data_IF_706290139549
#
_entry.id   IF_706290139549
#
_cell.length_a   1.000
_cell.length_b   1.000
_cell.length_c   1.000
_cell.angle_alpha   90.00
_cell.angle_beta   90.00
_cell.angle_gamma   90.00
#
_symmetry.space_group_name_H-M   'P 1'
#
loop_
_entity.id
_entity.type
_entity.pdbx_description
1 polymer ?
2 non-polymer ?
3 non-polymer ?
4 non-polymer ?
5 non-polymer ?
6 water ?
#
# COMPACT_ATOMS: atom_id res chain seq x y z
N UNK A 14 21.25 -7.30 -4.46
CA UNK A 14 22.44 -6.68 -3.85
C UNK A 14 22.23 -5.20 -3.55
N UNK A 15 23.00 -4.66 -2.59
CA UNK A 15 22.95 -3.23 -2.24
C UNK A 15 23.39 -2.40 -3.45
N UNK A 16 24.57 -2.71 -4.03
CA UNK A 16 25.06 -2.10 -5.25
C UNK A 16 24.50 -2.89 -6.45
N UNK A 17 24.97 -2.59 -7.68
CA UNK A 17 24.48 -3.17 -8.95
C UNK A 17 22.98 -2.83 -9.12
N UNK A 18 22.76 -1.55 -9.41
CA UNK A 18 21.45 -0.98 -9.63
C UNK A 18 20.87 -0.25 -8.43
N UNK A 19 20.26 0.96 -8.66
CA UNK A 19 19.60 1.65 -7.54
C UNK A 19 18.30 0.91 -7.18
N UNK A 20 17.73 1.12 -5.96
CA UNK A 20 16.50 0.38 -5.61
C UNK A 20 15.31 0.84 -6.45
N UNK A 21 14.30 -0.02 -6.57
CA UNK A 21 13.08 0.32 -7.30
C UNK A 21 12.43 1.56 -6.67
N UNK A 22 11.82 2.40 -7.50
CA UNK A 22 11.15 3.60 -6.99
C UNK A 22 9.84 3.21 -6.31
N UNK A 23 9.28 4.15 -5.54
CA UNK A 23 7.96 4.04 -4.98
C UNK A 23 7.14 4.98 -5.87
N UNK A 24 6.17 4.45 -6.64
CA UNK A 24 5.33 5.32 -7.46
C UNK A 24 4.38 6.08 -6.58
N UNK A 25 4.06 7.31 -6.99
CA UNK A 25 3.22 8.18 -6.21
C UNK A 25 2.10 8.75 -7.06
N UNK A 26 0.89 8.71 -6.51
CA UNK A 26 -0.26 9.22 -7.23
C UNK A 26 -1.09 10.06 -6.31
N UNK A 27 -1.82 11.00 -6.88
CA UNK A 27 -2.74 11.79 -6.10
C UNK A 27 -4.13 11.49 -6.60
N UNK A 28 -5.07 11.29 -5.67
CA UNK A 28 -6.46 11.14 -6.02
C UNK A 28 -7.24 12.26 -5.37
N UNK A 29 -7.66 13.22 -6.20
CA UNK A 29 -8.51 14.30 -5.75
C UNK A 29 -9.98 13.83 -5.87
N UNK A 30 -10.68 13.73 -4.75
CA UNK A 30 -12.07 13.32 -4.78
C UNK A 30 -13.01 14.48 -5.12
N UNK A 31 -14.28 14.21 -5.53
CA UNK A 31 -15.21 15.33 -5.74
C UNK A 31 -15.69 15.89 -4.39
N UNK A 32 -16.49 16.99 -4.43
CA UNK A 32 -17.09 17.57 -3.22
C UNK A 32 -18.14 16.60 -2.67
N UNK A 33 -18.20 16.44 -1.34
CA UNK A 33 -19.15 15.53 -0.67
C UNK A 33 -19.90 16.23 0.46
N UNK A 51 1.41 15.11 -14.95
CA UNK A 51 0.78 14.69 -13.69
C UNK A 51 1.19 15.58 -12.51
N UNK A 52 1.21 16.89 -12.77
CA UNK A 52 1.55 17.91 -11.78
C UNK A 52 0.28 18.53 -11.25
N UNK A 53 0.29 18.86 -9.96
CA UNK A 53 -0.80 19.50 -9.26
C UNK A 53 -0.36 20.91 -8.91
N UNK A 54 -1.29 21.86 -9.03
CA UNK A 54 -1.02 23.25 -8.67
C UNK A 54 -1.98 23.69 -7.58
N UNK A 55 -1.43 24.27 -6.50
CA UNK A 55 -2.21 24.75 -5.37
C UNK A 55 -1.71 26.12 -4.94
N UNK A 56 -2.63 26.96 -4.44
CA UNK A 56 -2.36 28.30 -3.96
C UNK A 56 -1.46 28.22 -2.73
N UNK A 57 -0.57 29.19 -2.57
CA UNK A 57 0.29 29.26 -1.39
C UNK A 57 -0.34 30.34 -0.50
N UNK A 58 -0.97 29.96 0.61
CA UNK A 58 -1.65 30.95 1.46
C UNK A 58 -0.64 31.72 2.38
N UNK A 59 0.66 31.40 2.27
CA UNK A 59 1.79 32.06 2.94
C UNK A 59 2.16 33.31 2.10
N UNK A 60 2.04 33.18 0.75
CA UNK A 60 2.35 34.20 -0.24
C UNK A 60 1.39 34.01 -1.43
N UNK A 61 0.37 34.90 -1.57
CA UNK A 61 -0.64 34.84 -2.63
C UNK A 61 -0.09 35.11 -4.04
N UNK A 62 1.16 35.61 -4.14
CA UNK A 62 1.84 35.82 -5.44
C UNK A 62 2.41 34.47 -5.91
N UNK A 63 2.58 33.51 -4.95
CA UNK A 63 3.17 32.18 -5.16
C UNK A 63 2.16 31.04 -5.34
N UNK A 64 2.52 30.11 -6.25
CA UNK A 64 1.79 28.88 -6.55
C UNK A 64 2.72 27.69 -6.28
N UNK A 65 2.19 26.66 -5.62
CA UNK A 65 2.90 25.44 -5.28
C UNK A 65 2.57 24.39 -6.35
N UNK A 66 3.62 23.88 -7.01
CA UNK A 66 3.51 22.89 -8.09
C UNK A 66 4.17 21.56 -7.67
N UNK A 67 3.33 20.53 -7.52
CA UNK A 67 3.73 19.18 -7.10
C UNK A 67 3.75 18.21 -8.26
N UNK A 68 4.80 17.39 -8.36
CA UNK A 68 4.92 16.40 -9.43
C UNK A 68 4.68 14.97 -8.90
N UNK A 69 3.87 14.19 -9.60
CA UNK A 69 3.55 12.81 -9.26
C UNK A 69 3.76 11.93 -10.48
N UNK A 70 3.70 10.59 -10.29
CA UNK A 70 3.79 9.60 -11.37
C UNK A 70 2.43 9.49 -12.07
N UNK A 71 1.33 9.87 -11.39
CA UNK A 71 -0.06 9.90 -11.88
C UNK A 71 -0.95 10.89 -11.09
N UNK A 72 -1.99 11.42 -11.76
CA UNK A 72 -2.97 12.33 -11.18
C UNK A 72 -4.35 11.89 -11.59
N UNK A 73 -5.20 11.61 -10.59
CA UNK A 73 -6.57 11.20 -10.77
C UNK A 73 -7.45 12.30 -10.19
N UNK A 74 -8.16 13.02 -11.05
CA UNK A 74 -9.07 14.09 -10.65
C UNK A 74 -10.39 13.58 -10.15
N UNK A 75 -11.37 14.50 -10.01
CA UNK A 75 -12.71 14.21 -9.46
C UNK A 75 -13.56 13.31 -10.35
N UNK A 76 -13.28 13.29 -11.66
CA UNK A 76 -14.02 12.45 -12.61
C UNK A 76 -13.45 11.01 -12.65
N UNK A 77 -12.32 10.73 -11.96
CA UNK A 77 -11.68 9.41 -11.95
C UNK A 77 -12.48 8.43 -11.09
N UNK A 78 -12.87 7.30 -11.67
CA UNK A 78 -13.67 6.29 -10.99
C UNK A 78 -12.76 5.26 -10.32
N UNK A 79 -13.35 4.34 -9.56
CA UNK A 79 -12.67 3.25 -8.86
C UNK A 79 -11.86 2.41 -9.86
N UNK A 80 -12.46 2.07 -11.01
CA UNK A 80 -11.82 1.29 -12.07
C UNK A 80 -10.67 2.05 -12.70
N UNK A 81 -10.79 3.39 -12.88
CA UNK A 81 -9.68 4.18 -13.40
C UNK A 81 -8.40 4.06 -12.49
N UNK A 82 -8.56 4.18 -11.14
CA UNK A 82 -7.48 4.09 -10.15
C UNK A 82 -6.83 2.70 -10.26
N UNK A 83 -7.68 1.65 -10.14
CA UNK A 83 -7.30 0.26 -10.19
C UNK A 83 -6.64 -0.14 -11.51
N UNK A 84 -7.27 0.11 -12.68
CA UNK A 84 -6.65 -0.25 -13.97
C UNK A 84 -5.39 0.59 -14.24
N UNK A 85 -5.41 1.85 -13.83
CA UNK A 85 -4.29 2.75 -14.03
C UNK A 85 -3.07 2.50 -13.16
N UNK A 86 -3.27 2.21 -11.87
CA UNK A 86 -2.14 2.08 -10.97
C UNK A 86 -1.96 0.78 -10.23
N UNK A 87 -2.98 -0.13 -10.21
CA UNK A 87 -2.83 -1.35 -9.39
C UNK A 87 -2.81 -2.62 -10.23
N UNK A 88 -3.85 -2.87 -11.08
CA UNK A 88 -3.94 -4.01 -12.01
C UNK A 88 -2.60 -4.38 -12.70
N UNK A 89 -1.81 -3.41 -13.27
CA UNK A 89 -0.54 -3.80 -13.92
C UNK A 89 0.53 -4.44 -13.03
N UNK A 90 0.47 -4.29 -11.69
CA UNK A 90 1.55 -4.86 -10.86
C UNK A 90 1.25 -6.33 -10.43
N UNK A 91 -0.02 -6.79 -10.56
CA UNK A 91 -0.45 -8.13 -10.16
C UNK A 91 0.34 -9.25 -10.78
N UNK A 92 0.61 -9.14 -12.10
CA UNK A 92 1.39 -10.16 -12.83
C UNK A 92 2.80 -10.37 -12.23
N UNK A 93 3.35 -9.36 -11.50
CA UNK A 93 4.69 -9.45 -10.90
C UNK A 93 4.74 -10.37 -9.67
N UNK A 94 3.59 -10.60 -9.04
CA UNK A 94 3.44 -11.53 -7.92
C UNK A 94 3.71 -12.97 -8.39
N UNK A 95 3.33 -13.29 -9.65
CA UNK A 95 3.56 -14.61 -10.26
C UNK A 95 4.98 -14.77 -10.82
N UNK A 96 5.82 -13.75 -10.66
CA UNK A 96 7.23 -13.77 -11.01
C UNK A 96 8.09 -13.88 -9.71
N UNK A 97 7.41 -14.04 -8.57
CA UNK A 97 8.03 -14.08 -7.26
C UNK A 97 8.37 -12.72 -6.70
N UNK A 98 7.82 -11.64 -7.29
CA UNK A 98 8.06 -10.28 -6.84
C UNK A 98 6.97 -9.81 -5.90
N UNK A 99 7.32 -8.90 -4.99
CA UNK A 99 6.39 -8.34 -4.01
C UNK A 99 5.89 -6.99 -4.48
N UNK A 100 4.71 -6.59 -3.97
CA UNK A 100 4.08 -5.32 -4.31
C UNK A 100 3.34 -4.73 -3.12
N UNK A 101 3.35 -3.40 -3.00
CA UNK A 101 2.66 -2.64 -1.94
C UNK A 101 1.83 -1.54 -2.52
N UNK A 102 0.58 -1.43 -2.05
CA UNK A 102 -0.39 -0.38 -2.42
C UNK A 102 -0.79 0.30 -1.12
N UNK A 103 -0.51 1.59 -1.00
CA UNK A 103 -0.83 2.32 0.23
C UNK A 103 -1.67 3.55 -0.02
N UNK A 104 -2.77 3.76 0.76
CA UNK A 104 -3.58 4.99 0.63
C UNK A 104 -3.19 5.93 1.77
N UNK A 105 -2.76 7.14 1.43
CA UNK A 105 -2.28 8.18 2.36
C UNK A 105 -3.16 9.39 2.27
N UNK A 106 -3.35 10.09 3.36
CA UNK A 106 -4.12 11.32 3.32
C UNK A 106 -4.94 11.60 4.57
N UNK A 107 -5.48 12.83 4.68
CA UNK A 107 -6.26 13.19 5.87
C UNK A 107 -7.59 12.44 5.96
N UNK A 108 -8.11 12.27 7.19
CA UNK A 108 -9.44 11.68 7.40
C UNK A 108 -10.45 12.54 6.62
N UNK A 109 -11.35 11.87 5.93
CA UNK A 109 -12.36 12.49 5.06
C UNK A 109 -11.93 12.58 3.61
N UNK A 110 -10.62 12.42 3.33
CA UNK A 110 -10.07 12.55 1.97
C UNK A 110 -10.46 11.45 0.97
N UNK A 111 -10.71 10.23 1.46
CA UNK A 111 -11.08 9.14 0.58
C UNK A 111 -10.16 7.95 0.51
N UNK A 112 -9.37 7.69 1.57
CA UNK A 112 -8.47 6.52 1.64
C UNK A 112 -9.26 5.20 1.65
N UNK A 113 -10.28 5.07 2.53
CA UNK A 113 -11.10 3.86 2.62
C UNK A 113 -11.98 3.66 1.37
N UNK A 114 -12.48 4.77 0.80
CA UNK A 114 -13.25 4.70 -0.44
C UNK A 114 -12.36 4.10 -1.54
N UNK A 115 -11.11 4.59 -1.66
CA UNK A 115 -10.13 4.09 -2.64
C UNK A 115 -9.70 2.64 -2.37
N UNK A 116 -9.42 2.33 -1.11
CA UNK A 116 -8.90 1.01 -0.79
C UNK A 116 -9.95 -0.06 -0.68
N UNK A 117 -11.07 0.22 -0.02
CA UNK A 117 -12.15 -0.75 0.18
C UNK A 117 -13.37 -0.48 -0.69
N UNK A 118 -13.86 0.77 -0.69
CA UNK A 118 -15.05 1.14 -1.43
C UNK A 118 -16.34 0.55 -0.84
N UNK A 119 -17.38 0.41 -1.67
CA UNK A 119 -18.70 -0.10 -1.25
C UNK A 119 -19.24 -1.11 -2.29
N UNK A 120 -20.34 -1.88 -2.06
CA UNK A 120 -20.81 -2.80 -3.13
C UNK A 120 -21.21 -2.08 -4.43
N UNK A 121 -21.58 -0.79 -4.36
CA UNK A 121 -21.91 0.03 -5.53
C UNK A 121 -20.62 0.45 -6.28
N UNK A 122 -19.58 0.87 -5.52
CA UNK A 122 -18.31 1.35 -6.05
C UNK A 122 -17.19 0.60 -5.34
N UNK A 123 -16.88 -0.64 -5.77
CA UNK A 123 -15.81 -1.41 -5.08
C UNK A 123 -14.46 -0.77 -5.29
N UNK A 124 -13.64 -0.79 -4.25
CA UNK A 124 -12.28 -0.23 -4.23
C UNK A 124 -11.22 -1.20 -4.72
N UNK A 125 -9.95 -0.83 -4.45
CA UNK A 125 -8.73 -1.55 -4.85
C UNK A 125 -8.72 -2.99 -4.31
N UNK A 126 -8.99 -3.17 -3.01
CA UNK A 126 -9.05 -4.50 -2.35
C UNK A 126 -10.04 -5.47 -3.09
N UNK A 127 -11.37 -5.21 -3.22
CA UNK A 127 -12.22 -6.20 -3.89
C UNK A 127 -11.84 -6.50 -5.36
N UNK A 128 -11.37 -5.48 -6.09
CA UNK A 128 -10.89 -5.59 -7.49
C UNK A 128 -9.62 -6.43 -7.62
N UNK A 129 -8.59 -6.16 -6.77
CA UNK A 129 -7.35 -6.94 -6.83
C UNK A 129 -7.62 -8.39 -6.39
N UNK A 130 -8.51 -8.59 -5.40
CA UNK A 130 -8.82 -9.93 -4.92
C UNK A 130 -9.54 -10.76 -5.98
N UNK A 131 -10.53 -10.17 -6.68
CA UNK A 131 -11.24 -10.86 -7.76
C UNK A 131 -10.23 -11.29 -8.83
N UNK A 132 -9.38 -10.34 -9.28
CA UNK A 132 -8.38 -10.55 -10.33
C UNK A 132 -7.32 -11.52 -9.99
N UNK A 133 -6.72 -11.40 -8.79
CA UNK A 133 -5.66 -12.29 -8.36
C UNK A 133 -6.14 -13.73 -8.20
N UNK A 134 -7.35 -13.93 -7.63
CA UNK A 134 -7.96 -15.24 -7.43
C UNK A 134 -8.34 -15.90 -8.73
N UNK A 135 -8.82 -15.11 -9.72
CA UNK A 135 -9.19 -15.60 -11.04
C UNK A 135 -7.92 -16.06 -11.75
N UNK A 136 -6.85 -15.24 -11.64
CA UNK A 136 -5.51 -15.45 -12.20
C UNK A 136 -4.85 -16.71 -11.66
N UNK A 137 -5.00 -16.99 -10.36
CA UNK A 137 -4.40 -18.16 -9.71
C UNK A 137 -5.24 -19.42 -9.93
N UNK A 138 -6.57 -19.26 -10.13
CA UNK A 138 -7.53 -20.33 -10.46
C UNK A 138 -7.27 -20.77 -11.92
N UNK A 139 -6.76 -19.86 -12.75
CA UNK A 139 -6.44 -20.12 -14.14
C UNK A 139 -5.03 -20.72 -14.27
N UNK A 140 -4.00 -20.00 -13.77
CA UNK A 140 -2.58 -20.39 -13.85
C UNK A 140 -2.23 -21.63 -13.03
N UNK A 141 -3.02 -21.92 -12.00
CA UNK A 141 -2.82 -23.06 -11.12
C UNK A 141 -3.86 -24.16 -11.24
N UNK A 142 -4.64 -24.15 -12.33
CA UNK A 142 -5.67 -25.15 -12.59
C UNK A 142 -5.06 -26.54 -12.82
N UNK A 143 -5.90 -27.58 -12.80
CA UNK A 143 -5.51 -28.97 -13.05
C UNK A 143 -4.82 -29.04 -14.44
N UNK A 144 -3.69 -29.73 -14.52
CA UNK A 144 -2.94 -29.86 -15.77
C UNK A 144 -1.94 -28.76 -16.07
N UNK A 145 -1.97 -27.67 -15.31
CA UNK A 145 -1.06 -26.55 -15.49
C UNK A 145 0.30 -26.86 -14.85
N UNK A 146 1.42 -26.39 -15.45
CA UNK A 146 2.75 -26.68 -14.86
C UNK A 146 3.05 -26.00 -13.50
N UNK A 147 2.12 -25.18 -12.96
CA UNK A 147 2.33 -24.55 -11.65
C UNK A 147 1.18 -24.77 -10.71
N UNK A 148 1.50 -25.14 -9.46
CA UNK A 148 0.53 -25.27 -8.37
C UNK A 148 0.52 -23.91 -7.66
N UNK A 149 -0.65 -23.27 -7.58
CA UNK A 149 -0.81 -21.95 -6.96
C UNK A 149 -1.76 -21.99 -5.77
N UNK A 150 -1.33 -21.42 -4.63
CA UNK A 150 -2.14 -21.31 -3.40
C UNK A 150 -2.13 -19.89 -2.82
N UNK A 151 -3.31 -19.30 -2.73
CA UNK A 151 -3.47 -17.98 -2.16
C UNK A 151 -3.86 -18.09 -0.67
N UNK A 152 -3.17 -17.30 0.19
CA UNK A 152 -3.45 -17.12 1.62
C UNK A 152 -3.65 -15.63 1.93
N UNK A 153 -4.31 -15.33 3.03
CA UNK A 153 -4.48 -13.94 3.45
C UNK A 153 -4.13 -13.74 4.90
N UNK A 154 -3.69 -12.53 5.23
CA UNK A 154 -3.40 -12.08 6.57
C UNK A 154 -3.91 -10.64 6.63
N UNK A 155 -4.36 -10.23 7.81
CA UNK A 155 -4.91 -8.92 8.04
C UNK A 155 -4.43 -8.42 9.38
N UNK A 156 -3.74 -7.27 9.38
CA UNK A 156 -3.23 -6.77 10.64
C UNK A 156 -3.42 -5.28 10.78
N UNK A 157 -3.21 -4.81 12.00
CA UNK A 157 -3.30 -3.40 12.34
C UNK A 157 -1.99 -2.94 12.99
N UNK A 158 -1.54 -1.71 12.63
CA UNK A 158 -0.39 -1.05 13.25
C UNK A 158 -0.99 0.14 13.98
N UNK A 159 -0.98 0.08 15.33
CA UNK A 159 -1.50 1.12 16.21
C UNK A 159 -0.51 1.33 17.31
N UNK A 160 -0.05 2.59 17.47
CA UNK A 160 0.93 3.00 18.48
C UNK A 160 2.18 2.12 18.47
N UNK A 161 2.68 1.77 17.25
CA UNK A 161 3.87 0.95 17.00
C UNK A 161 3.76 -0.50 17.50
N UNK A 162 2.52 -0.98 17.59
CA UNK A 162 2.20 -2.35 17.99
C UNK A 162 1.59 -3.03 16.76
N UNK A 163 1.93 -4.29 16.54
CA UNK A 163 1.42 -5.10 15.42
C UNK A 163 0.36 -6.06 15.95
N UNK A 164 -0.87 -5.92 15.44
CA UNK A 164 -1.99 -6.70 15.93
C UNK A 164 -2.74 -7.44 14.83
N UNK A 165 -2.90 -8.76 15.02
CA UNK A 165 -3.62 -9.64 14.12
C UNK A 165 -5.15 -9.36 14.20
N UNK A 166 -5.73 -8.85 13.09
CA UNK A 166 -7.14 -8.52 13.01
C UNK A 166 -8.00 -9.77 12.83
N UNK A 167 -7.37 -10.89 12.39
CA UNK A 167 -8.03 -12.17 12.16
C UNK A 167 -8.08 -13.03 13.44
N UNK A 168 -7.10 -12.83 14.33
CA UNK A 168 -7.00 -13.51 15.62
C UNK A 168 -6.89 -12.39 16.67
N UNK A 169 -7.99 -11.66 16.98
CA UNK A 169 -7.89 -10.58 17.96
C UNK A 169 -7.64 -11.13 19.35
N UNK A 170 -7.11 -10.28 20.24
CA UNK A 170 -6.69 -10.68 21.59
C UNK A 170 -5.68 -11.85 21.47
N UNK A 171 -4.54 -11.57 20.83
CA UNK A 171 -3.42 -12.49 20.67
C UNK A 171 -2.07 -11.76 20.87
N UNK A 172 -2.13 -10.43 21.08
CA UNK A 172 -1.01 -9.57 21.44
C UNK A 172 -0.16 -8.94 20.35
N UNK A 173 0.75 -8.02 20.78
CA UNK A 173 1.72 -7.33 19.92
C UNK A 173 2.63 -8.38 19.29
N UNK A 174 2.67 -8.42 17.95
CA UNK A 174 3.48 -9.42 17.23
C UNK A 174 4.83 -8.90 16.85
N UNK A 175 5.84 -9.78 16.91
CA UNK A 175 7.21 -9.44 16.57
C UNK A 175 7.45 -9.74 15.08
N UNK A 176 8.12 -8.79 14.40
CA UNK A 176 8.48 -8.90 13.00
C UNK A 176 9.90 -9.44 12.94
N UNK A 177 10.10 -10.48 12.12
CA UNK A 177 11.40 -11.12 11.97
C UNK A 177 11.82 -11.07 10.51
N UNK A 178 13.01 -11.58 10.24
CA UNK A 178 13.58 -11.65 8.90
C UNK A 178 14.24 -13.02 8.78
N UNK A 179 14.16 -13.66 7.61
CA UNK A 179 14.85 -14.91 7.40
C UNK A 179 16.18 -14.65 6.72
N UNK A 180 17.02 -15.68 6.56
CA UNK A 180 18.36 -15.59 5.95
C UNK A 180 18.36 -15.21 4.47
N UNK A 181 17.20 -15.37 3.79
CA UNK A 181 17.05 -15.03 2.37
C UNK A 181 16.50 -13.60 2.23
N UNK A 182 16.30 -12.90 3.36
CA UNK A 182 15.80 -11.53 3.36
C UNK A 182 14.29 -11.40 3.38
N UNK A 183 13.57 -12.53 3.57
CA UNK A 183 12.11 -12.45 3.63
C UNK A 183 11.65 -11.98 4.99
N UNK A 184 10.69 -11.06 4.99
CA UNK A 184 10.11 -10.56 6.22
C UNK A 184 9.02 -11.55 6.58
N UNK A 185 8.94 -11.90 7.87
CA UNK A 185 7.93 -12.83 8.36
C UNK A 185 7.48 -12.45 9.76
N UNK A 186 6.20 -12.71 10.05
CA UNK A 186 5.63 -12.49 11.37
C UNK A 186 5.20 -13.88 11.87
N UNK A 187 6.10 -14.66 12.54
CA UNK A 187 5.73 -16.02 12.96
C UNK A 187 4.48 -16.01 13.85
N UNK A 188 3.51 -16.85 13.52
CA UNK A 188 2.29 -16.92 14.32
C UNK A 188 1.20 -15.91 14.02
N UNK A 189 1.42 -15.04 13.01
CA UNK A 189 0.39 -14.14 12.50
C UNK A 189 -0.43 -15.14 11.69
N UNK A 190 -1.74 -15.16 11.94
CA UNK A 190 -2.63 -16.10 11.24
C UNK A 190 -2.74 -15.82 9.74
N UNK A 191 -2.63 -16.91 8.94
CA UNK A 191 -2.73 -16.96 7.49
C UNK A 191 -3.89 -17.88 7.13
N UNK A 192 -4.89 -17.34 6.42
CA UNK A 192 -6.09 -18.08 6.01
C UNK A 192 -6.03 -18.45 4.53
N UNK A 193 -6.09 -19.77 4.18
CA UNK A 193 -6.08 -20.14 2.76
C UNK A 193 -7.38 -19.72 2.06
N UNK A 194 -7.28 -19.12 0.87
CA UNK A 194 -8.43 -18.60 0.09
C UNK A 194 -8.32 -18.99 -1.38
N UNK A 195 -9.45 -19.37 -2.00
CA UNK A 195 -9.54 -19.80 -3.41
C UNK A 195 -10.57 -19.00 -4.18
N UNK A 196 -11.67 -18.63 -3.52
CA UNK A 196 -12.78 -17.86 -4.09
C UNK A 196 -12.91 -16.52 -3.36
N UNK A 197 -13.80 -15.63 -3.86
CA UNK A 197 -14.02 -14.31 -3.25
C UNK A 197 -14.76 -14.45 -1.93
N UNK A 198 -15.67 -15.43 -1.86
CA UNK A 198 -16.44 -15.76 -0.67
C UNK A 198 -15.51 -16.16 0.47
N UNK A 199 -14.39 -16.85 0.16
CA UNK A 199 -13.38 -17.25 1.15
C UNK A 199 -12.71 -16.00 1.69
N UNK A 200 -12.46 -15.01 0.80
CA UNK A 200 -11.86 -13.74 1.19
C UNK A 200 -12.83 -12.98 2.12
N UNK A 201 -14.10 -12.82 1.66
CA UNK A 201 -15.18 -12.16 2.41
C UNK A 201 -15.40 -12.77 3.79
N UNK A 202 -15.34 -14.11 3.88
CA UNK A 202 -15.49 -14.90 5.10
C UNK A 202 -14.58 -14.36 6.20
N UNK A 203 -13.28 -14.20 5.91
CA UNK A 203 -12.34 -13.70 6.92
C UNK A 203 -12.24 -12.16 6.96
N UNK A 204 -12.32 -11.48 5.81
CA UNK A 204 -12.13 -10.04 5.75
C UNK A 204 -13.24 -9.19 6.36
N UNK A 205 -14.48 -9.35 5.90
CA UNK A 205 -15.64 -8.56 6.36
C UNK A 205 -15.80 -8.54 7.90
N UNK A 206 -15.80 -9.70 8.64
CA UNK A 206 -15.90 -9.64 10.11
C UNK A 206 -14.74 -8.92 10.80
N UNK A 207 -13.48 -9.12 10.32
CA UNK A 207 -12.27 -8.51 10.87
C UNK A 207 -12.25 -6.98 10.67
N UNK A 208 -12.90 -6.50 9.60
CA UNK A 208 -13.01 -5.07 9.30
C UNK A 208 -13.83 -4.35 10.39
N UNK A 209 -14.74 -5.10 11.06
CA UNK A 209 -15.62 -4.63 12.14
C UNK A 209 -15.35 -5.39 13.44
N UNK A 221 -10.50 5.82 15.71
CA UNK A 221 -9.67 4.64 15.99
C UNK A 221 -9.10 4.03 14.71
N UNK A 222 -9.98 3.64 13.75
CA UNK A 222 -9.59 3.11 12.44
C UNK A 222 -8.97 4.27 11.62
N UNK A 223 -9.24 5.51 12.05
CA UNK A 223 -8.71 6.75 11.49
C UNK A 223 -7.30 6.99 12.02
N UNK A 224 -6.94 6.31 13.11
CA UNK A 224 -5.67 6.50 13.82
C UNK A 224 -4.75 5.29 13.78
N UNK A 225 -5.10 4.26 12.99
CA UNK A 225 -4.26 3.08 12.85
C UNK A 225 -4.11 2.66 11.40
N UNK A 226 -3.05 1.89 11.10
CA UNK A 226 -2.78 1.38 9.76
C UNK A 226 -3.42 0.01 9.59
N UNK A 227 -4.27 -0.16 8.53
CA UNK A 227 -4.95 -1.43 8.26
C UNK A 227 -4.19 -2.12 7.11
N UNK A 228 -3.51 -3.22 7.43
CA UNK A 228 -2.65 -3.90 6.47
C UNK A 228 -3.21 -5.24 6.03
N UNK A 229 -3.60 -5.33 4.77
CA UNK A 229 -4.08 -6.59 4.21
C UNK A 229 -2.92 -7.18 3.41
N UNK A 230 -2.56 -8.43 3.73
CA UNK A 230 -1.50 -9.14 3.04
C UNK A 230 -2.09 -10.30 2.24
N UNK A 231 -1.84 -10.32 0.93
CA UNK A 231 -2.28 -11.39 0.04
C UNK A 231 -1.01 -12.08 -0.48
N UNK A 232 -0.82 -13.33 -0.10
CA UNK A 232 0.37 -14.10 -0.44
C UNK A 232 0.06 -15.20 -1.48
N UNK A 233 0.80 -15.18 -2.60
CA UNK A 233 0.67 -16.17 -3.69
C UNK A 233 1.85 -17.14 -3.60
N UNK A 234 1.56 -18.37 -3.17
CA UNK A 234 2.57 -19.42 -3.07
C UNK A 234 2.59 -20.16 -4.40
N UNK A 235 3.78 -20.28 -5.02
CA UNK A 235 3.91 -20.91 -6.34
C UNK A 235 4.90 -22.11 -6.36
N UNK A 236 4.43 -23.25 -6.87
CA UNK A 236 5.26 -24.46 -6.95
C UNK A 236 5.25 -25.00 -8.38
N UNK A 237 6.44 -25.12 -8.97
CA UNK A 237 6.53 -25.69 -10.31
C UNK A 237 6.33 -27.22 -10.19
N UNK A 238 5.44 -27.80 -11.02
CA UNK A 238 5.04 -29.22 -10.97
C UNK A 238 5.87 -30.12 -11.91
N UNK A 239 6.79 -29.49 -12.66
CA UNK A 239 7.71 -30.14 -13.60
C UNK A 239 9.08 -29.53 -13.37
N UNK A 240 10.15 -30.17 -13.91
CA UNK A 240 11.53 -29.67 -13.76
C UNK A 240 11.67 -28.26 -14.37
N UNK A 241 12.46 -27.34 -13.78
CA UNK A 241 13.37 -27.51 -12.63
C UNK A 241 12.74 -27.41 -11.23
N UNK A 242 11.39 -27.54 -11.11
CA UNK A 242 10.63 -27.54 -9.83
C UNK A 242 10.85 -26.30 -8.92
N UNK A 243 11.02 -25.12 -9.50
CA UNK A 243 11.21 -23.87 -8.76
C UNK A 243 10.05 -23.56 -7.81
N UNK A 244 10.35 -22.80 -6.76
CA UNK A 244 9.37 -22.38 -5.75
C UNK A 244 9.49 -20.88 -5.58
N UNK A 245 8.35 -20.19 -5.74
CA UNK A 245 8.23 -18.74 -5.71
C UNK A 245 7.15 -18.34 -4.72
N UNK A 246 7.16 -17.06 -4.38
CA UNK A 246 6.17 -16.45 -3.50
C UNK A 246 6.11 -14.96 -3.82
N UNK A 247 4.89 -14.46 -4.03
CA UNK A 247 4.62 -13.05 -4.29
C UNK A 247 3.73 -12.53 -3.18
N UNK A 248 4.18 -11.47 -2.48
CA UNK A 248 3.41 -10.87 -1.39
C UNK A 248 2.84 -9.56 -1.85
N UNK A 249 1.52 -9.40 -1.70
CA UNK A 249 0.85 -8.16 -2.04
C UNK A 249 0.29 -7.48 -0.79
N UNK A 250 0.70 -6.24 -0.59
CA UNK A 250 0.19 -5.43 0.53
C UNK A 250 -0.79 -4.40 0.08
N UNK A 251 -1.97 -4.37 0.70
CA UNK A 251 -3.06 -3.38 0.44
C UNK A 251 -3.33 -2.69 1.77
N UNK A 252 -2.94 -1.40 1.84
CA UNK A 252 -2.91 -0.70 3.10
C UNK A 252 -3.75 0.55 3.12
N UNK A 253 -4.57 0.66 4.18
CA UNK A 253 -5.39 1.82 4.42
C UNK A 253 -4.73 2.46 5.64
N UNK A 254 -3.90 3.49 5.40
CA UNK A 254 -3.12 4.12 6.47
C UNK A 254 -3.94 4.98 7.43
N UNK A 255 -3.35 5.32 8.59
CA UNK A 255 -3.91 6.25 9.58
C UNK A 255 -3.96 7.61 8.91
N UNK A 256 -4.88 8.46 9.32
CA UNK A 256 -5.00 9.81 8.78
C UNK A 256 -3.73 10.61 8.91
N UNK A 257 -3.34 11.33 7.83
CA UNK A 257 -2.12 12.14 7.81
C UNK A 257 -2.18 13.44 8.63
N UNK A 258 -3.33 13.73 9.34
CA UNK A 258 -3.45 14.84 10.31
C UNK A 258 -2.29 14.64 11.32
N UNK A 259 -1.90 13.34 11.53
CA UNK A 259 -0.80 12.88 12.36
C UNK A 259 0.57 12.76 11.61
N UNK A 260 0.78 13.62 10.57
CA UNK A 260 2.05 13.60 9.83
C UNK A 260 2.40 14.96 9.12
N UNK A 261 2.37 16.06 9.88
CA UNK A 261 2.78 17.38 9.37
C UNK A 261 4.29 17.48 9.66
N UNK A 262 5.11 17.72 8.62
CA UNK A 262 6.57 17.81 8.70
C UNK A 262 7.04 18.92 9.63
N UNK A 263 8.21 18.72 10.25
CA UNK A 263 8.82 19.68 11.19
C UNK A 263 9.76 20.62 10.43
N UNK A 274 -0.08 18.95 15.96
CA UNK A 274 -0.44 17.57 15.63
C UNK A 274 0.61 16.55 16.04
N UNK A 275 0.15 15.38 16.56
CA UNK A 275 1.02 14.28 16.99
C UNK A 275 1.69 13.55 15.79
N UNK A 276 2.88 13.03 15.96
CA UNK A 276 3.57 12.29 14.91
C UNK A 276 3.31 10.78 15.06
N UNK A 277 2.79 10.17 14.00
CA UNK A 277 2.58 8.72 13.88
C UNK A 277 3.95 8.23 13.37
N UNK A 278 4.68 7.48 14.21
CA UNK A 278 6.04 6.99 13.92
C UNK A 278 6.12 6.29 12.57
N UNK A 279 5.11 5.44 12.27
CA UNK A 279 5.07 4.69 11.02
C UNK A 279 4.80 5.56 9.78
N UNK A 280 4.00 6.65 9.88
CA UNK A 280 3.78 7.56 8.74
C UNK A 280 5.04 8.40 8.50
N UNK A 281 5.66 8.85 9.60
CA UNK A 281 6.86 9.68 9.60
C UNK A 281 8.03 8.92 8.96
N UNK A 282 8.24 7.68 9.37
CA UNK A 282 9.34 6.85 8.85
C UNK A 282 9.06 6.42 7.39
N UNK A 283 7.78 6.12 7.03
CA UNK A 283 7.41 5.82 5.63
C UNK A 283 7.84 6.97 4.71
N UNK A 284 7.65 8.21 5.16
CA UNK A 284 8.06 9.41 4.44
C UNK A 284 9.55 9.42 4.19
N UNK A 285 10.34 9.08 5.22
CA UNK A 285 11.81 9.00 5.18
C UNK A 285 12.22 7.88 4.22
N UNK A 286 11.57 6.71 4.33
CA UNK A 286 11.83 5.55 3.48
C UNK A 286 11.47 5.85 2.02
N UNK A 287 10.30 6.43 1.74
CA UNK A 287 9.88 6.79 0.38
C UNK A 287 10.86 7.82 -0.22
N UNK A 288 11.24 8.84 0.59
CA UNK A 288 12.23 9.83 0.13
C UNK A 288 13.55 9.20 -0.18
N UNK A 289 14.06 8.34 0.73
CA UNK A 289 15.35 7.66 0.54
C UNK A 289 15.36 6.85 -0.76
N UNK A 290 14.23 6.17 -1.08
CA UNK A 290 14.12 5.37 -2.30
C UNK A 290 13.95 6.20 -3.55
N UNK A 291 13.22 7.31 -3.48
CA UNK A 291 12.92 8.17 -4.65
C UNK A 291 13.93 9.32 -4.90
N UNK A 292 15.03 9.35 -4.11
CA UNK A 292 16.12 10.31 -4.24
C UNK A 292 17.46 9.55 -4.34
N UNK A 293 17.39 8.23 -4.18
CA UNK A 293 18.51 7.30 -4.31
C UNK A 293 19.56 7.30 -3.22
N UNK A 294 19.18 7.82 -2.02
CA UNK A 294 20.01 7.98 -0.82
C UNK A 294 20.60 6.64 -0.33
N UNK A 295 21.89 6.62 0.13
CA UNK A 295 22.52 5.35 0.54
C UNK A 295 21.85 4.62 1.70
N UNK A 296 21.30 5.36 2.67
CA UNK A 296 20.63 4.81 3.84
C UNK A 296 19.09 4.93 3.77
N UNK A 297 18.38 3.78 3.84
CA UNK A 297 16.91 3.63 3.87
C UNK A 297 16.53 3.10 5.29
N UNK A 298 15.88 3.94 6.14
CA UNK A 298 15.64 3.55 7.54
C UNK A 298 14.42 2.67 7.84
N UNK A 299 14.31 1.53 7.13
CA UNK A 299 13.25 0.53 7.29
C UNK A 299 12.95 0.17 8.74
N UNK A 300 14.01 -0.09 9.50
CA UNK A 300 13.95 -0.52 10.89
C UNK A 300 13.48 0.54 11.90
N UNK A 301 13.24 1.81 11.46
CA UNK A 301 12.83 2.87 12.39
C UNK A 301 11.33 2.90 12.71
N UNK A 302 10.52 2.02 12.08
CA UNK A 302 9.09 1.88 12.37
C UNK A 302 8.64 0.48 12.04
N UNK A 303 7.52 0.07 12.63
CA UNK A 303 6.89 -1.22 12.39
C UNK A 303 6.43 -1.39 10.95
N UNK A 304 5.86 -0.30 10.35
CA UNK A 304 5.33 -0.36 8.98
C UNK A 304 6.38 -0.60 7.96
N UNK A 305 7.47 0.18 8.00
CA UNK A 305 8.56 0.10 7.04
C UNK A 305 9.38 -1.14 7.22
N UNK A 306 9.44 -1.67 8.45
CA UNK A 306 10.12 -2.92 8.77
C UNK A 306 9.29 -4.05 8.20
N UNK A 307 7.95 -4.03 8.42
CA UNK A 307 7.08 -5.06 7.84
C UNK A 307 7.22 -5.05 6.28
N UNK A 308 7.26 -3.87 5.67
CA UNK A 308 7.36 -3.68 4.21
C UNK A 308 8.77 -3.64 3.61
N UNK A 309 9.80 -4.03 4.39
CA UNK A 309 11.19 -3.94 3.97
C UNK A 309 11.48 -4.63 2.64
N UNK A 310 10.85 -5.79 2.41
CA UNK A 310 10.99 -6.61 1.19
C UNK A 310 9.88 -6.34 0.17
N UNK A 311 9.07 -5.30 0.38
CA UNK A 311 7.92 -4.96 -0.47
C UNK A 311 7.87 -3.47 -0.85
N UNK A 312 8.96 -2.74 -0.55
CA UNK A 312 9.20 -1.30 -0.79
C UNK A 312 10.63 -1.20 -1.26
N UNK A 313 10.85 -0.67 -2.45
CA UNK A 313 12.20 -0.61 -3.01
C UNK A 313 12.64 -1.98 -3.47
N UNK A 314 13.95 -2.22 -3.51
CA UNK A 314 14.52 -3.51 -3.96
C UNK A 314 14.11 -3.75 -5.39
N UNK A 315 13.44 -4.88 -5.65
CA UNK A 315 12.85 -5.21 -6.95
C UNK A 315 11.31 -5.12 -6.85
N UNK A 316 10.79 -4.78 -5.65
CA UNK A 316 9.36 -4.68 -5.41
C UNK A 316 8.67 -3.57 -6.20
N UNK A 317 7.36 -3.74 -6.42
CA UNK A 317 6.52 -2.74 -7.06
C UNK A 317 5.74 -2.08 -5.97
N UNK A 318 5.69 -0.76 -5.96
CA UNK A 318 4.91 -0.06 -4.96
C UNK A 318 4.27 1.22 -5.47
N UNK A 319 3.08 1.50 -4.94
CA UNK A 319 2.29 2.67 -5.29
C UNK A 319 1.71 3.27 -4.02
N UNK A 320 2.00 4.55 -3.82
CA UNK A 320 1.42 5.29 -2.73
C UNK A 320 0.42 6.27 -3.33
N UNK A 321 -0.82 6.22 -2.87
CA UNK A 321 -1.84 7.15 -3.35
C UNK A 321 -2.10 8.18 -2.27
N UNK A 322 -1.92 9.44 -2.60
CA UNK A 322 -2.20 10.58 -1.76
C UNK A 322 -3.64 11.02 -2.04
N UNK A 323 -4.57 10.60 -1.16
CA UNK A 323 -5.99 10.96 -1.25
C UNK A 323 -6.16 12.35 -0.68
N UNK A 324 -6.71 13.27 -1.48
CA UNK A 324 -6.96 14.65 -1.08
C UNK A 324 -8.42 15.03 -1.40
N UNK A 325 -8.94 16.04 -0.69
CA UNK A 325 -10.32 16.53 -0.78
C UNK A 325 -10.33 17.99 -1.23
N UNK A 326 -11.36 18.47 -1.95
CA UNK A 326 -11.29 19.86 -2.46
C UNK A 326 -11.72 20.97 -1.50
N UNK A 327 -12.49 20.63 -0.42
CA UNK A 327 -13.04 21.60 0.54
C UNK A 327 -11.99 22.40 1.28
N UNK A 328 -12.35 23.67 1.60
CA UNK A 328 -11.51 24.64 2.30
C UNK A 328 -10.98 24.14 3.63
N UNK A 329 -11.84 23.45 4.41
CA UNK A 329 -11.51 22.89 5.74
C UNK A 329 -10.37 21.86 5.74
N UNK A 330 -9.92 21.42 4.55
CA UNK A 330 -8.86 20.43 4.35
C UNK A 330 -7.53 21.04 3.93
N UNK A 331 -7.55 22.28 3.39
CA UNK A 331 -6.38 22.98 2.84
C UNK A 331 -5.01 22.63 3.51
N UNK A 332 -4.82 22.82 4.86
CA UNK A 332 -3.54 22.55 5.55
C UNK A 332 -3.08 21.08 5.40
N UNK A 333 -4.04 20.15 5.56
CA UNK A 333 -3.82 18.72 5.47
C UNK A 333 -3.61 18.29 4.00
N UNK A 334 -4.16 19.05 3.03
CA UNK A 334 -3.96 18.82 1.62
C UNK A 334 -2.51 19.17 1.25
N UNK A 335 -2.06 20.36 1.68
CA UNK A 335 -0.71 20.89 1.44
C UNK A 335 0.31 19.91 1.99
N UNK A 336 0.07 19.45 3.22
CA UNK A 336 0.93 18.53 3.97
C UNK A 336 1.00 17.17 3.28
N UNK A 337 -0.15 16.61 2.82
CA UNK A 337 -0.21 15.33 2.10
C UNK A 337 0.59 15.42 0.78
N UNK A 338 0.48 16.57 0.08
CA UNK A 338 1.20 16.85 -1.19
C UNK A 338 2.69 17.00 -0.97
N UNK A 339 3.09 17.67 0.13
CA UNK A 339 4.54 17.78 0.45
C UNK A 339 5.08 16.38 0.75
N UNK A 340 4.28 15.54 1.45
CA UNK A 340 4.68 14.20 1.86
C UNK A 340 4.94 13.28 0.67
N UNK A 341 3.98 13.24 -0.25
CA UNK A 341 3.98 12.27 -1.32
C UNK A 341 4.60 12.71 -2.64
N UNK A 342 4.64 14.03 -2.95
CA UNK A 342 5.15 14.47 -4.26
C UNK A 342 6.58 14.00 -4.55
N UNK A 343 6.83 13.59 -5.82
CA UNK A 343 8.17 13.18 -6.19
C UNK A 343 9.06 14.41 -6.43
N UNK A 344 8.43 15.58 -6.61
CA UNK A 344 9.12 16.85 -6.82
C UNK A 344 8.19 17.99 -6.44
N UNK A 345 8.77 19.14 -6.02
CA UNK A 345 7.98 20.31 -5.60
C UNK A 345 8.64 21.61 -6.07
N UNK A 346 7.84 22.55 -6.57
CA UNK A 346 8.33 23.86 -7.05
C UNK A 346 7.44 24.98 -6.55
N UNK A 347 8.05 26.17 -6.39
CA UNK A 347 7.39 27.41 -6.03
C UNK A 347 7.42 28.29 -7.28
N UNK A 348 6.24 28.53 -7.87
CA UNK A 348 6.08 29.30 -9.11
C UNK A 348 5.10 30.48 -8.94
#
# INVERSE_FOLDING_TARGET
>A
MHHHHHHSSGRENLYFQGPPARVRVAVRLRPFVDGTAGASDPPCVRGMDSCSLEIANWRNHQETLKYQFDAFYGERSTQQDIYAGSVQPILRHLLEGQNASVLAYGPTGAGKTHTMLGSPEQPGVIPRALMDLLQLTREEGAEGRPWALSVTMSYLEIYQEKVLDLLDPASGDLVIREDCRGNILIPGLSQKPISSFADFERHFLPASRNRTVGATRLNQRSSRSHAVLLVKVDQRERLAPFRQREGKLYLIDLAGSEDNRRTGNKGLRLKESGAINTSLFVLGKVVDALNQGLPRVPYRDSKLTRLLQDSLGGSAHSILIANIAPERRFYLDTVSALNFAARSKEVINRPFTNESLQPHALGPVKLSQKELLGPPEAK
#
